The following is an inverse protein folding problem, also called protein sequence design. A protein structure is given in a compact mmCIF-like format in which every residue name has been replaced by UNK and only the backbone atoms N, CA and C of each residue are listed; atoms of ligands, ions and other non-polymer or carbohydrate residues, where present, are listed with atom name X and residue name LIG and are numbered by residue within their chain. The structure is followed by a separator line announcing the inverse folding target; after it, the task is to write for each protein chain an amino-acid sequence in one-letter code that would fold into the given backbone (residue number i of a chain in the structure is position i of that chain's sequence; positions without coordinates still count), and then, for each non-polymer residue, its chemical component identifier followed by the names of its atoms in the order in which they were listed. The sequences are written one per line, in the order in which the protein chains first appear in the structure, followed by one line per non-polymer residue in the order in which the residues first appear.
data_IF_423477514361
#
_entry.id   IF_423477514361
#
_cell.length_a   1.000
_cell.length_b   1.000
_cell.length_c   1.000
_cell.angle_alpha   90.00
_cell.angle_beta   90.00
_cell.angle_gamma   90.00
#
_symmetry.space_group_name_H-M   'P 1'
#
loop_
_entity.id
_entity.type
_entity.pdbx_description
1 polymer ?
#
# COMPACT_ATOMS: atom_id res chain seq x y z
N UNK A 1 -4.58 -10.30 -22.10
CA UNK A 1 -5.55 -9.04 -22.17
C UNK A 1 -5.27 -7.61 -21.73
N UNK A 2 -4.50 -6.73 -22.08
CA UNK A 2 -3.80 -5.46 -20.62
C UNK A 2 -5.09 -4.64 -21.19
N UNK A 3 -5.97 -4.25 -19.43
CA UNK A 3 -6.16 -3.42 -19.42
C UNK A 3 -5.47 -2.38 -18.62
N UNK A 4 -5.10 -0.89 -19.35
CA UNK A 4 -4.04 0.20 -18.85
C UNK A 4 -4.40 1.39 -19.18
N UNK A 5 -4.81 1.43 -19.70
CA UNK A 5 -5.16 3.34 -20.84
C UNK A 5 -6.53 3.61 -20.24
N UNK A 6 -7.04 3.38 -19.49
CA UNK A 6 -8.89 4.10 -18.93
C UNK A 6 -8.40 5.55 -17.81
N UNK A 7 -7.42 5.41 -17.29
CA UNK A 7 -7.34 6.68 -16.28
C UNK A 7 -7.44 8.05 -16.37
N UNK A 8 -7.11 8.58 -17.72
CA UNK A 8 -6.47 9.71 -17.82
C UNK A 8 -7.85 11.08 -18.29
N UNK A 9 -9.01 10.71 -19.03
CA UNK A 9 -10.30 11.85 -18.91
C UNK A 9 -10.92 12.60 -17.96
N UNK A 10 -10.87 11.29 -16.85
CA UNK A 10 -12.20 11.76 -15.64
C UNK A 10 -12.10 13.31 -14.79
N UNK A 11 -11.34 13.73 -15.26
CA UNK A 11 -10.94 15.02 -14.17
C UNK A 11 -11.94 16.53 -13.94
N UNK A 12 -13.29 16.30 -14.80
CA UNK A 12 -13.88 17.30 -14.80
C UNK A 12 -15.43 17.58 -14.59
N UNK A 13 -15.91 15.89 -14.89
CA UNK A 13 -17.20 15.97 -14.74
C UNK A 13 -18.05 15.77 -13.30
N UNK A 14 -19.54 16.30 -13.06
CA UNK A 14 -19.61 16.66 -11.57
C UNK A 14 -20.14 14.68 -11.39
N UNK A 15 -19.60 14.03 -9.97
CA UNK A 15 -18.73 13.36 -10.04
C UNK A 15 -19.36 11.78 -9.53
N UNK A 16 -20.67 11.94 -9.31
CA UNK A 16 -21.74 10.95 -8.83
C UNK A 16 -22.09 9.94 -9.78
N UNK A 17 -22.53 9.97 -11.26
CA UNK A 17 -23.14 9.06 -11.60
C UNK A 17 -22.69 8.48 -12.25
N UNK A 18 -21.80 9.25 -13.41
CA UNK A 18 -20.32 8.46 -14.33
C UNK A 18 -19.37 7.68 -13.24
N UNK A 19 -19.13 7.85 -12.20
CA UNK A 19 -17.97 7.24 -11.08
C UNK A 19 -18.98 5.85 -10.55
N UNK A 20 -20.11 6.03 -10.86
CA UNK A 20 -21.25 5.15 -10.24
C UNK A 20 -21.36 4.01 -11.65
N UNK A 21 -21.42 4.94 -12.62
CA UNK A 21 -21.81 3.99 -13.99
C UNK A 21 -20.04 3.30 -14.33
N UNK A 22 -19.32 3.71 -14.05
CA UNK A 22 -17.99 3.32 -14.87
C UNK A 22 -17.71 1.88 -13.70
N UNK A 23 -17.75 2.17 -12.43
CA UNK A 23 -17.74 1.28 -11.50
C UNK A 23 -18.91 0.17 -11.60
N UNK A 24 -20.08 0.03 -11.67
CA UNK A 24 -20.72 -0.95 -12.47
C UNK A 24 -20.43 -1.67 -13.74
N UNK A 25 -19.67 -1.06 -14.74
CA UNK A 25 -19.02 -1.47 -16.07
C UNK A 25 -18.17 -2.51 -15.36
N UNK A 26 -17.12 -1.38 -14.90
CA UNK A 26 -15.88 -2.04 -14.39
C UNK A 26 -16.24 -3.73 -13.38
N UNK A 27 -17.33 -3.58 -12.23
CA UNK A 27 -17.73 -4.57 -11.65
C UNK A 27 -18.49 -5.88 -12.52
N UNK A 28 -19.42 -5.64 -13.35
CA UNK A 28 -19.92 -6.48 -14.71
C UNK A 28 -19.11 -7.41 -15.37
N UNK A 29 -17.60 -6.57 -15.91
CA UNK A 29 -16.70 -6.77 -16.53
C UNK A 29 -15.82 -7.73 -16.23
N UNK A 30 -15.60 -7.24 -14.73
CA UNK A 30 -14.93 -8.26 -13.46
C UNK A 30 -16.31 -10.18 -13.34
N UNK A 31 -17.00 -10.09 -13.05
CA UNK A 31 -18.02 -10.47 -12.87
C UNK A 31 -17.71 -11.57 -13.83
N UNK A 32 -18.46 -11.13 -15.23
CA UNK A 32 -18.53 -11.66 -15.67
C UNK A 32 -16.73 -12.66 -16.37
N UNK A 33 -16.09 -12.33 -16.10
CA UNK A 33 -14.77 -12.68 -16.56
C UNK A 33 -14.83 -13.95 -15.43
N UNK A 34 -14.58 -13.79 -14.28
CA UNK A 34 -14.43 -14.45 -13.00
C UNK A 34 -15.76 -15.66 -13.23
N UNK A 35 -17.07 -15.57 -13.98
CA UNK A 35 -17.88 -16.26 -14.38
C UNK A 35 -17.43 -17.47 -15.73
N UNK A 36 -16.69 -16.57 -16.21
CA UNK A 36 -15.94 -17.34 -17.64
C UNK A 36 -14.99 -18.90 -17.33
N UNK A 37 -13.92 -18.18 -16.12
CA UNK A 37 -12.52 -18.97 -15.75
C UNK A 37 -13.36 -20.34 -15.81
N UNK A 38 -12.55 -21.19 -16.18
CA UNK A 38 -12.43 -22.51 -15.66
C UNK A 38 -11.85 -23.32 -14.30
N UNK A 39 -12.98 -23.78 -13.68
CA UNK A 39 -12.42 -24.21 -12.34
C UNK A 39 -12.53 -25.96 -12.08
N UNK A 40 -11.77 -26.13 -11.57
CA UNK A 40 -12.03 -27.88 -10.79
C UNK A 40 -12.82 -28.79 -10.89
N UNK A 41 -14.16 -27.71 -10.37
CA UNK A 41 -15.63 -28.27 -10.49
C UNK A 41 -16.33 -28.29 -11.49
N UNK A 42 -16.01 -27.18 -12.41
CA UNK A 42 -16.72 -27.47 -13.83
C UNK A 42 -15.76 -27.29 -14.79
N UNK A 43 -15.40 -29.00 -15.13
CA UNK A 43 -14.28 -28.84 -16.12
C UNK A 43 -15.02 -28.46 -17.52
N UNK A 44 -15.92 -28.45 -17.73
CA UNK A 44 -16.80 -28.30 -19.59
C UNK A 44 -16.73 -26.65 -18.98
N UNK A 45 -15.60 -26.11 -19.89
CA UNK A 45 -16.03 -24.80 -20.77
C UNK A 45 -17.31 -25.01 -22.01
N UNK A 46 -18.17 -24.01 -21.32
CA UNK A 46 -19.45 -24.45 -22.18
C UNK A 46 -18.81 -23.70 -23.57
N UNK A 47 -18.81 -24.57 -24.81
CA UNK A 47 -17.76 -24.53 -26.46
C UNK A 47 -18.12 -23.35 -27.23
N UNK A 48 -17.07 -23.12 -28.10
CA UNK A 48 -17.79 -22.72 -29.00
C UNK A 48 -18.13 -20.97 -28.94
N UNK A 49 -16.66 -20.34 -29.11
CA UNK A 49 -17.21 -18.76 -29.62
C UNK A 49 -16.16 -17.67 -29.80
N UNK A 50 -16.04 -17.74 -27.80
CA UNK A 50 -15.43 -16.61 -27.38
C UNK A 50 -14.20 -16.64 -26.60
N UNK A 51 -13.24 -17.05 -27.35
CA UNK A 51 -11.64 -16.34 -26.94
C UNK A 51 -11.45 -16.00 -25.45
N UNK A 52 -11.85 -16.31 -24.46
CA UNK A 52 -11.50 -16.56 -23.07
C UNK A 52 -9.92 -17.47 -23.23
N UNK A 53 -8.62 -16.93 -23.27
CA UNK A 53 -7.40 -17.42 -23.09
C UNK A 53 -7.08 -18.49 -21.87
N UNK A 54 -7.66 -18.42 -21.13
CA UNK A 54 -7.34 -19.58 -19.93
C UNK A 54 -7.98 -20.70 -20.04
N UNK A 55 -7.12 -21.69 -20.74
CA UNK A 55 -7.37 -23.00 -20.88
C UNK A 55 -6.97 -23.86 -19.49
N UNK A 56 -6.95 -23.62 -18.73
CA UNK A 56 -6.41 -23.84 -17.18
C UNK A 56 -7.39 -23.66 -16.34
N UNK A 57 -7.67 -24.58 -15.55
CA UNK A 57 -8.88 -24.61 -13.95
C UNK A 57 -7.87 -23.90 -13.12
N UNK A 58 -8.67 -22.69 -12.88
CA UNK A 58 -8.22 -22.24 -11.81
C UNK A 58 -9.09 -22.39 -10.29
N UNK A 59 -7.89 -22.34 -9.37
CA UNK A 59 -7.96 -22.82 -7.67
C UNK A 59 -7.99 -21.81 -6.72
N UNK A 60 -7.41 -21.04 -7.08
CA UNK A 60 -7.27 -19.72 -6.11
C UNK A 60 -7.92 -18.46 -7.09
N UNK A 61 -8.06 -17.16 -6.42
CA UNK A 61 -7.98 -15.89 -7.07
C UNK A 61 -7.76 -15.37 -6.10
N UNK A 62 -6.95 -14.27 -6.61
CA UNK A 62 -6.35 -13.28 -5.34
C UNK A 62 -6.71 -11.57 -6.08
N UNK A 63 -7.63 -10.97 -5.35
CA UNK A 63 -8.44 -9.54 -6.43
C UNK A 63 -7.62 -8.33 -5.11
N UNK A 64 -7.63 -7.52 -5.63
CA UNK A 64 -7.69 -6.19 -4.77
C UNK A 64 -9.06 -5.61 -4.06
N UNK A 65 -8.97 -5.30 -3.15
CA UNK A 65 -9.97 -4.97 -2.07
C UNK A 65 -11.33 -4.11 -2.66
N UNK A 66 -10.75 -3.45 -3.91
CA UNK A 66 -11.70 -2.94 -4.88
C UNK A 66 -12.86 -3.59 -5.27
N UNK A 67 -12.53 -4.76 -5.78
CA UNK A 67 -13.25 -5.58 -6.34
C UNK A 67 -14.21 -7.08 -5.37
N UNK A 68 -13.84 -6.58 -4.43
CA UNK A 68 -14.16 -7.31 -3.41
C UNK A 68 -16.37 -7.75 -3.36
N UNK A 69 -16.83 -6.85 -4.29
CA UNK A 69 -18.22 -7.24 -4.92
C UNK A 69 -18.10 -8.45 -5.83
N UNK A 70 -17.10 -8.52 -6.74
CA UNK A 70 -17.05 -9.18 -7.86
C UNK A 70 -16.24 -10.40 -7.43
N UNK A 71 -15.50 -11.17 -6.45
CA UNK A 71 -15.41 -12.16 -5.62
C UNK A 71 -16.29 -12.65 -5.25
N UNK A 72 -17.57 -12.15 -4.73
CA UNK A 72 -18.44 -13.20 -4.31
C UNK A 72 -18.99 -14.29 -5.56
N UNK A 73 -18.59 -14.11 -6.73
CA UNK A 73 -19.15 -15.10 -8.14
C UNK A 73 -17.25 -16.62 -7.94
N UNK A 74 -16.38 -16.12 -7.29
CA UNK A 74 -15.80 -17.19 -6.59
C UNK A 74 -15.73 -18.24 -5.19
N UNK A 75 -16.65 -17.33 -4.37
CA UNK A 75 -17.46 -18.11 -3.29
C UNK A 75 -18.85 -19.15 -4.10
N UNK A 76 -19.32 -17.85 -4.66
CA UNK A 76 -20.38 -19.50 -5.48
C UNK A 76 -19.88 -20.39 -6.30
N UNK A 77 -18.74 -20.19 -6.77
CA UNK A 77 -18.19 -21.37 -7.63
C UNK A 77 -17.50 -22.67 -6.91
N UNK A 78 -17.39 -22.34 -5.66
CA UNK A 78 -16.35 -23.26 -4.56
C UNK A 78 -14.70 -23.05 -5.37
N UNK A 79 -14.23 -21.96 -5.57
CA UNK A 79 -12.83 -21.24 -6.00
C UNK A 79 -12.45 -20.58 -4.27
N UNK A 80 -11.22 -21.27 -4.44
CA UNK A 80 -10.44 -20.61 -3.38
C UNK A 80 -10.12 -18.87 -3.45
N UNK A 81 -10.73 -17.92 -2.67
CA UNK A 81 -9.99 -16.27 -2.99
C UNK A 81 -9.24 -15.56 -1.50
N UNK A 82 -8.74 -14.54 -2.16
CA UNK A 82 -8.06 -13.55 -0.97
C UNK A 82 -8.35 -12.38 -1.41
N UNK A 83 -9.21 -11.99 -1.03
CA UNK A 83 -9.12 -10.19 -0.85
C UNK A 83 -7.63 -9.47 -0.22
N UNK A 84 -7.07 -9.18 -1.23
CA UNK A 84 -5.63 -8.64 -0.93
C UNK A 84 -5.88 -7.02 -0.66
N UNK A 85 -5.58 -6.62 0.62
CA UNK A 85 -5.79 -5.33 0.97
C UNK A 85 -4.29 -4.81 1.49
N UNK A 86 -3.76 -3.24 1.37
CA UNK A 86 -2.84 -2.99 1.64
C UNK A 86 -2.54 -2.96 2.73
N UNK A 87 -3.44 -2.62 3.67
CA UNK A 87 -3.08 -2.68 5.25
C UNK A 87 -4.57 -3.19 6.01
N UNK A 88 -4.23 -3.75 7.52
CA UNK A 88 -5.49 -3.81 7.97
C UNK A 88 -6.28 -2.53 8.45
N UNK A 89 -5.89 -1.97 8.74
CA UNK A 89 -5.91 -0.51 9.60
C UNK A 89 -7.12 -0.13 8.03
N UNK A 90 -7.29 -0.71 6.41
CA UNK A 90 -8.11 -0.43 5.29
C UNK A 90 -8.98 -1.24 5.49
N UNK A 91 -9.31 -2.41 5.79
CA UNK A 91 -10.40 -3.50 5.94
C UNK A 91 -11.52 -3.02 7.23
N UNK A 92 -11.13 -2.25 8.22
CA UNK A 92 -11.98 -1.85 9.21
C UNK A 92 -13.16 -0.58 8.18
N UNK A 93 -12.79 0.13 7.70
CA UNK A 93 -13.39 0.76 6.90
C UNK A 93 -14.92 0.15 5.68
N UNK A 94 -14.79 -0.84 5.55
CA UNK A 94 -15.78 -2.59 5.11
C UNK A 94 -16.18 -2.64 6.14
N UNK A 95 -15.97 -3.27 7.58
CA UNK A 95 -16.52 -3.73 8.55
C UNK A 95 -17.33 -2.65 9.37
N UNK A 96 -16.86 -1.64 9.64
CA UNK A 96 -17.62 -0.64 9.96
C UNK A 96 -19.03 -0.07 9.55
N UNK A 97 -18.94 -0.30 8.06
CA UNK A 97 -19.72 0.43 6.77
C UNK A 97 -20.83 -0.68 6.65
N UNK A 98 -21.23 -1.77 7.28
CA UNK A 98 -21.64 -2.58 7.17
C UNK A 98 -22.07 -4.24 7.94
N UNK A 99 -23.04 -4.61 8.23
CA UNK A 99 -23.67 -5.82 8.68
C UNK A 99 -24.17 -6.44 7.38
N UNK A 100 -24.12 -6.25 6.57
CA UNK A 100 -24.27 -6.59 5.11
C UNK A 100 -22.85 -7.61 4.24
N UNK A 101 -21.74 -7.44 4.95
CA UNK A 101 -20.71 -8.01 4.10
C UNK A 101 -20.97 -9.54 3.85
N UNK A 102 -20.60 -10.22 3.03
CA UNK A 102 -21.22 -11.49 2.52
C UNK A 102 -20.26 -12.24 3.72
N UNK A 103 -21.38 -12.70 4.95
CA UNK A 103 -20.64 -13.50 5.93
C UNK A 103 -20.18 -15.39 4.91
N UNK A 104 -19.26 -15.52 5.25
CA UNK A 104 -18.74 -16.81 4.92
C UNK A 104 -19.53 -17.53 5.75
N UNK A 105 -20.39 -19.13 4.94
CA UNK A 105 -20.72 -19.83 5.38
C UNK A 105 -19.93 -20.66 6.37
N UNK A 106 -20.20 -20.91 7.58
CA UNK A 106 -19.41 -21.96 8.47
C UNK A 106 -18.84 -23.46 7.78
N UNK A 107 -18.02 -23.20 7.65
CA UNK A 107 -17.34 -24.71 6.94
C UNK A 107 -16.68 -24.23 5.60
N UNK A 108 -16.36 -23.01 5.29
CA UNK A 108 -15.71 -22.26 4.09
C UNK A 108 -14.13 -21.81 4.26
N UNK A 109 -13.26 -22.73 5.00
CA UNK A 109 -12.05 -22.33 5.48
C UNK A 109 -10.99 -21.81 4.29
N UNK A 110 -10.89 -21.81 3.16
CA UNK A 110 -10.02 -21.74 2.31
C UNK A 110 -9.72 -20.59 2.12
N UNK A 111 -10.59 -19.24 2.20
CA UNK A 111 -10.90 -18.21 1.70
C UNK A 111 -10.08 -17.68 2.98
N UNK A 112 -10.03 -16.04 2.39
CA UNK A 112 -8.86 -14.87 3.60
C UNK A 112 -8.83 -13.40 3.11
N UNK A 113 -8.30 -12.84 3.77
CA UNK A 113 -8.21 -11.52 3.79
C UNK A 113 -6.48 -11.66 3.67
N UNK A 114 -6.35 -10.86 2.81
CA UNK A 114 -4.40 -11.09 2.78
C UNK A 114 -3.97 -9.63 2.77
N UNK A 115 -2.62 -9.09 3.77
CA UNK A 115 -2.68 -7.85 4.19
C UNK A 115 -0.89 -7.49 3.49
N UNK A 116 -1.16 -6.64 2.20
CA UNK A 116 0.49 -6.31 2.55
C UNK A 116 0.80 -5.37 3.58
N UNK A 117 1.25 -6.36 4.65
CA UNK A 117 1.16 -5.80 6.03
C UNK A 117 1.99 -6.88 7.06
N UNK A 118 2.59 -6.44 7.85
CA UNK A 118 3.34 -6.96 9.12
C UNK A 118 2.98 -7.08 9.96
N UNK A 119 2.58 -8.16 10.88
CA UNK A 119 1.26 -8.28 11.97
C UNK A 119 1.72 -7.47 13.23
N UNK A 120 2.88 -7.73 13.48
CA UNK A 120 3.41 -6.78 14.54
C UNK A 120 3.44 -5.52 14.15
N UNK A 121 2.92 -4.83 13.27
CA UNK A 121 2.93 -3.79 13.10
C UNK A 121 1.39 -3.22 13.23
N UNK A 122 0.70 -4.03 12.73
CA UNK A 122 -0.95 -3.48 12.76
C UNK A 122 -1.66 -4.70 13.89
N UNK A 123 -0.44 -4.96 14.79
CA UNK A 123 -1.83 -5.71 16.09
C UNK A 123 -2.60 -5.43 16.23
N UNK A 124 -2.90 -3.99 16.73
CA UNK A 124 -4.10 -2.97 17.70
C UNK A 124 -5.38 -3.54 16.39
N UNK A 125 -4.83 -3.01 15.19
CA UNK A 125 -6.13 -3.17 14.40
C UNK A 125 -6.31 -4.64 13.99
N UNK A 126 -5.31 -5.64 14.06
CA UNK A 126 -5.88 -6.68 14.10
C UNK A 126 -7.18 -7.05 14.92
N UNK A 127 -6.56 -7.02 16.22
CA UNK A 127 -7.45 -7.35 17.38
C UNK A 127 -8.62 -6.76 17.37
N UNK A 128 -8.41 -5.86 16.72
CA UNK A 128 -10.00 -5.39 16.45
C UNK A 128 -10.94 -5.72 15.20
N UNK A 129 -10.22 -6.18 14.40
CA UNK A 129 -10.64 -6.78 12.99
C UNK A 129 -10.76 -8.49 13.92
N UNK A 130 -10.39 -9.23 14.60
CA UNK A 130 -10.90 -9.87 15.37
C UNK A 130 -12.12 -10.42 16.12
N UNK A 131 -12.34 -8.99 16.47
CA UNK A 131 -14.22 -8.63 17.43
C UNK A 131 -15.35 -8.50 16.57
N UNK A 132 -14.94 -8.64 15.13
CA UNK A 132 -15.87 -8.74 14.59
C UNK A 132 -16.51 -10.33 13.87
N UNK A 133 -17.34 -10.68 14.08
CA UNK A 133 -18.35 -12.22 14.44
C UNK A 133 -18.43 -12.39 12.79
N UNK A 134 -18.62 -11.69 11.60
CA UNK A 134 -18.05 -11.97 10.44
C UNK A 134 -17.13 -11.91 9.89
N UNK A 135 -16.08 -12.05 10.61
CA UNK A 135 -14.39 -12.23 10.76
C UNK A 135 -14.42 -13.54 10.87
N UNK A 136 -15.06 -14.59 11.54
CA UNK A 136 -14.85 -15.65 12.30
C UNK A 136 -14.85 -16.89 11.13
N UNK A 137 -13.62 -17.58 11.10
CA UNK A 137 -13.28 -18.64 10.42
C UNK A 137 -12.55 -17.73 8.93
N UNK A 138 -12.51 -16.33 8.91
CA UNK A 138 -11.58 -16.19 7.88
C UNK A 138 -10.24 -16.08 8.10
N UNK A 139 -9.50 -16.71 7.18
CA UNK A 139 -7.71 -16.59 7.04
C UNK A 139 -7.36 -14.81 6.88
N UNK A 140 -6.61 -14.38 8.70
CA UNK A 140 -5.82 -12.94 8.34
C UNK A 140 -4.48 -13.27 7.95
N UNK A 141 -3.85 -13.12 6.19
CA UNK A 141 -2.84 -13.62 6.07
C UNK A 141 -1.75 -12.05 5.92
N UNK A 142 -0.67 -12.10 6.70
CA UNK A 142 -0.45 -11.29 6.37
C UNK A 142 1.37 -11.07 5.83
N UNK A 143 1.25 -10.93 4.20
CA UNK A 143 2.48 -11.27 3.33
C UNK A 143 3.48 -10.08 3.59
N UNK A 144 3.38 -9.27 4.36
CA UNK A 144 4.00 -7.92 3.56
C UNK A 144 5.44 -8.24 4.26
N UNK A 145 6.52 -6.92 3.79
CA UNK A 145 6.12 -6.63 3.40
C UNK A 145 6.59 -6.94 1.79
N UNK A 146 5.52 -6.66 0.51
CA UNK A 146 6.18 -7.19 -0.73
C UNK A 146 6.52 -5.91 -0.94
N UNK A 147 8.06 -5.98 -0.99
CA UNK A 147 8.52 -5.38 -2.19
C UNK A 147 8.83 -5.55 -3.44
N UNK A 148 8.58 -4.47 -4.34
CA UNK A 148 8.62 -4.67 -5.49
C UNK A 148 10.21 -5.17 -6.13
N UNK A 149 9.32 -6.45 -6.94
CA UNK A 149 10.61 -7.26 -7.79
C UNK A 149 11.55 -6.14 -8.13
N UNK A 150 12.56 -6.51 -8.33
CA UNK A 150 13.83 -6.03 -9.05
C UNK A 150 13.51 -5.94 -10.07
N UNK A 151 12.22 -5.18 -10.82
CA UNK A 151 12.12 -5.12 -12.60
C UNK A 151 13.48 -5.03 -13.29
N UNK A 152 13.65 -5.34 -14.49
CA UNK A 152 14.40 -5.07 -15.13
C UNK A 152 14.33 -3.56 -15.61
N UNK A 153 15.91 -2.90 -14.83
CA UNK A 153 15.87 -1.63 -14.33
C UNK A 153 16.84 -1.15 -15.80
N UNK A 154 16.51 -0.41 -16.30
CA UNK A 154 17.33 0.28 -17.54
C UNK A 154 18.71 1.02 -17.26
N UNK A 155 19.48 0.27 -18.07
CA UNK A 155 20.47 1.34 -17.80
C UNK A 155 20.66 2.46 -17.28
N UNK A 156 20.13 3.31 -17.79
CA UNK A 156 20.12 4.61 -17.58
C UNK A 156 19.54 4.92 -16.17
N UNK A 157 18.57 3.90 -15.77
CA UNK A 157 18.22 3.87 -14.42
C UNK A 157 19.21 3.50 -13.13
N UNK A 158 20.24 2.14 -13.96
CA UNK A 158 20.94 2.02 -12.81
C UNK A 158 21.95 2.84 -12.86
N UNK A 159 22.27 3.65 -14.03
CA UNK A 159 23.42 4.82 -14.07
C UNK A 159 22.83 5.58 -13.05
N UNK A 160 22.24 6.12 -12.78
CA UNK A 160 21.16 7.31 -12.08
C UNK A 160 21.08 6.58 -10.42
N UNK A 161 21.26 5.37 -10.50
CA UNK A 161 21.12 4.99 -8.93
C UNK A 161 22.53 4.57 -8.41
N UNK A 162 23.60 4.52 -9.33
CA UNK A 162 24.86 4.65 -8.93
C UNK A 162 25.15 5.97 -7.92
N UNK A 163 24.95 7.03 -9.21
CA UNK A 163 25.38 8.44 -9.19
C UNK A 163 24.69 8.32 -7.96
N UNK A 164 22.90 8.24 -7.64
CA UNK A 164 22.81 9.15 -6.12
C UNK A 164 23.24 8.09 -4.46
N UNK A 165 23.70 6.82 -5.01
CA UNK A 165 24.44 6.33 -3.98
C UNK A 165 25.67 6.78 -3.74
N UNK A 166 26.38 7.24 -4.81
CA UNK A 166 28.27 8.02 -4.75
C UNK A 166 27.71 8.93 -4.04
N UNK A 167 26.51 10.08 -4.50
CA UNK A 167 26.32 10.90 -3.74
C UNK A 167 26.20 11.11 -2.37
N UNK A 168 25.13 10.45 -2.29
CA UNK A 168 24.64 9.63 -0.81
C UNK A 168 25.98 9.05 0.58
N UNK A 169 26.98 8.42 -0.11
CA UNK A 169 27.70 8.31 0.26
C UNK A 169 28.58 9.49 0.87
N UNK A 170 28.87 10.66 -0.05
CA UNK A 170 29.44 11.50 0.23
C UNK A 170 28.76 12.49 2.03
N UNK A 171 27.90 12.20 1.96
CA UNK A 171 26.38 13.35 2.68
C UNK A 171 27.21 12.73 4.15
N UNK A 172 26.95 13.46 5.27
CA UNK A 172 27.06 13.05 6.78
C UNK A 172 26.23 12.32 7.40
N UNK A 173 26.29 11.18 8.31
CA UNK A 173 25.36 10.10 8.84
C UNK A 173 24.17 11.34 9.15
N UNK A 174 23.11 10.99 9.04
CA UNK A 174 21.97 11.13 8.85
C UNK A 174 21.61 12.99 8.32
N UNK A 175 22.28 13.37 7.63
CA UNK A 175 22.02 14.61 7.20
C UNK A 175 21.29 14.62 6.12
N UNK A 176 20.44 13.83 5.15
CA UNK A 176 19.86 13.82 4.09
C UNK A 176 18.70 13.83 4.78
N UNK A 177 17.89 14.65 4.51
CA UNK A 177 15.95 13.91 4.38
C UNK A 177 15.71 14.31 2.01
N UNK A 178 15.17 12.92 1.81
CA UNK A 178 14.50 12.66 0.70
C UNK A 178 13.04 12.90 0.79
N UNK A 179 12.58 13.44 -0.16
CA UNK A 179 11.07 14.40 -0.50
C UNK A 179 10.70 13.47 -1.39
N UNK A 180 9.32 12.81 -1.12
CA UNK A 180 9.06 11.99 -2.23
C UNK A 180 7.49 12.41 -1.80
N UNK A 181 6.85 12.72 -3.35
CA UNK A 181 5.17 12.89 -3.39
C UNK A 181 4.29 12.02 -4.15
N UNK A 182 4.76 10.58 -4.41
CA UNK A 182 4.34 9.81 -5.18
C UNK A 182 4.35 10.26 -6.97
N UNK A 183 3.58 9.21 -7.22
CA UNK A 183 4.02 9.32 -9.05
C UNK A 183 2.76 10.16 -9.61
N UNK A 184 1.90 11.21 -8.45
CA UNK A 184 0.98 11.86 -8.49
C UNK A 184 1.15 13.16 -9.68
N UNK A 185 0.90 14.12 -10.33
CA UNK A 185 1.42 14.92 -11.18
C UNK A 185 1.14 16.08 -10.59
N UNK A 186 2.09 16.51 -9.84
CA UNK A 186 2.20 17.79 -8.86
C UNK A 186 2.82 18.92 -9.43
N UNK A 187 2.28 19.79 -9.41
CA UNK A 187 2.86 20.94 -10.19
C UNK A 187 3.71 21.64 -8.70
N UNK A 188 4.64 21.76 -9.02
CA UNK A 188 5.60 22.68 -8.08
C UNK A 188 6.42 24.15 -8.85
N UNK A 189 6.53 24.73 -7.99
CA UNK A 189 7.13 26.11 -8.00
C UNK A 189 9.09 26.10 -7.67
N UNK A 190 9.54 27.10 -8.32
CA UNK A 190 10.99 26.35 -7.84
C UNK A 190 11.85 27.23 -6.77
N UNK A 191 11.40 27.51 -5.84
CA UNK A 191 11.70 28.43 -4.92
C UNK A 191 12.30 27.70 -3.71
N UNK A 192 12.77 26.34 -3.75
CA UNK A 192 13.24 25.33 -2.74
C UNK A 192 13.70 24.49 -2.84
N UNK A 193 15.28 24.90 -4.16
CA UNK A 193 16.46 24.59 -4.32
C UNK A 193 17.76 24.08 -3.35
N UNK A 194 17.95 24.47 -2.29
CA UNK A 194 18.95 24.53 -1.59
C UNK A 194 19.48 23.16 -0.43
N UNK A 195 18.47 22.19 -0.09
CA UNK A 195 18.27 21.65 1.40
C UNK A 195 17.88 20.40 0.54
N UNK A 196 17.05 19.92 -0.23
CA UNK A 196 16.29 18.75 -0.92
C UNK A 196 16.64 18.24 -1.78
N UNK A 197 16.88 17.07 -1.21
CA UNK A 197 17.04 16.14 -2.73
C UNK A 197 15.34 15.59 -3.48
N UNK A 198 14.86 16.26 -4.33
CA UNK A 198 14.11 16.37 -4.85
C UNK A 198 13.84 15.07 -6.02
N UNK A 199 12.78 14.31 -6.24
CA UNK A 199 12.19 13.26 -7.12
C UNK A 199 11.25 13.93 -8.01
N UNK A 200 12.03 14.33 -9.17
CA UNK A 200 10.28 14.56 -10.24
C UNK A 200 9.27 13.41 -10.55
N UNK A 201 8.54 12.96 -10.50
CA UNK A 201 8.09 12.03 -11.51
C UNK A 201 8.19 11.96 -12.32
N UNK A 202 8.84 11.22 -13.32
CA UNK A 202 9.36 11.24 -14.70
C UNK A 202 8.70 9.47 -14.79
N UNK A 203 8.10 8.77 -15.55
CA UNK A 203 7.38 7.47 -15.99
C UNK A 203 8.65 6.72 -15.92
N UNK A 204 10.09 7.44 -16.31
CA UNK A 204 10.98 6.43 -16.67
C UNK A 204 12.06 6.28 -15.93
N UNK A 205 12.07 7.32 -14.30
CA UNK A 205 13.40 7.00 -13.10
C UNK A 205 13.22 6.78 -12.10
N UNK A 206 11.94 6.25 -11.56
CA UNK A 206 11.04 6.08 -10.41
C UNK A 206 11.61 4.45 -9.86
N UNK A 207 13.18 4.57 -9.50
CA UNK A 207 13.01 3.03 -8.63
C UNK A 207 13.49 2.84 -7.43
N UNK A 208 13.76 3.85 -6.81
CA UNK A 208 13.78 3.82 -5.54
C UNK A 208 13.21 4.63 -4.45
N UNK A 209 11.76 4.57 -5.51
CA UNK A 209 10.74 4.93 -4.37
C UNK A 209 9.05 4.12 -4.76
N UNK A 210 9.36 2.75 -5.18
CA UNK A 210 8.29 1.83 -5.33
C UNK A 210 8.16 1.49 -4.06
N UNK A 211 7.95 1.71 -3.22
CA UNK A 211 7.09 1.29 -1.96
C UNK A 211 5.94 0.98 -1.61
N UNK A 212 5.94 -0.70 -2.24
CA UNK A 212 4.45 -1.51 -1.71
C UNK A 212 4.25 -1.44 -0.94
N UNK A 213 3.06 -0.51 -0.22
CA UNK A 213 2.24 -1.05 0.20
C UNK A 213 1.38 0.56 0.63
N UNK A 214 0.64 0.62 0.86
CA UNK A 214 -0.76 2.31 1.19
C UNK A 214 -0.28 2.70 2.40
N UNK A 215 -0.02 2.06 3.06
CA UNK A 215 0.96 2.84 4.02
C UNK A 215 2.29 3.07 4.14
N UNK A 216 3.45 3.22 2.64
CA UNK A 216 4.31 3.56 2.66
C UNK A 216 4.46 4.72 1.79
N UNK A 217 3.08 5.24 1.07
CA UNK A 217 3.41 6.05 -0.39
C UNK A 217 2.85 7.46 0.55
N UNK A 218 3.73 7.89 1.40
CA UNK A 218 3.70 8.77 2.05
C UNK A 218 5.11 10.11 3.27
N UNK A 219 5.92 9.77 2.20
CA UNK A 219 7.07 9.83 3.04
C UNK A 219 7.97 10.63 2.54
N UNK A 220 8.57 12.06 3.64
CA UNK A 220 9.59 12.53 3.78
C UNK A 220 10.02 11.62 4.57
N UNK A 221 11.65 10.97 3.47
CA UNK A 221 12.45 9.62 4.26
C UNK A 221 13.56 10.81 4.20
N UNK A 222 13.70 10.27 5.97
CA UNK A 222 14.92 10.55 6.85
C UNK A 222 15.70 9.34 6.35
N UNK A 223 17.20 9.25 6.44
CA UNK A 223 17.65 8.36 5.97
C UNK A 223 18.99 7.95 7.36
N UNK A 224 18.78 6.72 7.87
CA UNK A 224 19.62 6.25 8.43
C UNK A 224 21.26 5.05 7.96
N UNK A 225 22.24 5.54 8.39
CA UNK A 225 23.17 5.09 8.12
C UNK A 225 23.40 3.47 9.47
N UNK A 226 23.49 2.38 8.99
CA UNK A 226 24.38 1.87 9.63
C UNK A 226 24.52 0.27 8.37
N UNK A 227 25.90 -0.31 8.16
CA UNK A 227 26.49 -0.70 7.25
C UNK A 227 25.31 -1.63 6.14
N UNK A 228 25.89 -1.32 5.11
CA UNK A 228 25.42 -2.00 3.38
C UNK A 228 23.72 -2.12 3.17
N UNK A 229 22.97 -1.69 4.04
CA UNK A 229 21.48 -1.50 3.25
C UNK A 229 21.04 0.05 3.49
N UNK A 230 20.44 0.64 2.65
CA UNK A 230 19.68 2.02 2.80
C UNK A 230 18.25 1.95 2.90
N UNK A 231 17.87 2.34 3.65
CA UNK A 231 16.40 2.36 4.52
C UNK A 231 16.20 3.52 5.34
N UNK A 232 14.79 3.50 5.17
CA UNK A 232 13.90 5.31 5.50
C UNK A 232 12.92 5.34 6.83
N UNK A 233 13.36 6.35 7.17
CA UNK A 233 11.94 7.06 8.58
C UNK A 233 11.23 7.75 8.04
N UNK A 234 10.03 7.83 7.77
CA UNK A 234 8.66 8.26 7.42
C UNK A 234 7.88 9.39 8.05
N UNK A 235 8.41 11.06 7.64
CA UNK A 235 7.51 11.91 7.48
C UNK A 235 6.09 12.21 6.93
N UNK A 236 5.12 12.44 7.11
CA UNK A 236 3.75 12.33 6.30
C UNK A 236 3.45 13.66 6.23
N UNK A 237 3.85 14.69 5.02
CA UNK A 237 3.61 15.99 5.09
C UNK A 237 3.44 16.04 3.51
N UNK A 238 1.92 16.33 2.95
CA UNK A 238 1.57 16.69 1.83
C UNK A 238 1.47 17.74 1.46
N UNK A 239 3.20 18.05 0.73
CA UNK A 239 3.34 19.73 1.00
C UNK A 239 2.06 20.14 -0.06
N UNK A 240 1.76 21.67 0.51
CA UNK A 240 0.82 23.00 -0.12
C UNK A 240 1.75 23.31 -1.23
N UNK A 241 1.57 22.61 -2.24
CA UNK A 241 1.32 22.84 -3.65
C UNK A 241 -0.20 23.53 -4.11
N UNK A 242 -0.64 23.96 -5.04
CA UNK A 242 -1.83 24.26 -5.28
C UNK A 242 -2.63 22.81 -5.11
N UNK A 243 -2.22 21.74 -5.70
CA UNK A 243 -2.68 20.22 -5.56
C UNK A 243 -1.71 19.51 -5.43
N UNK A 244 -1.10 19.25 -3.98
CA UNK A 244 -0.67 18.19 -3.06
C UNK A 244 -1.81 17.06 -2.90
N UNK A 245 -2.49 16.50 -3.66
CA UNK A 245 -3.68 16.07 -2.89
C UNK A 245 -3.43 14.39 -2.13
N UNK A 246 -3.24 14.67 -0.78
CA UNK A 246 -3.93 13.30 0.15
C UNK A 246 -5.71 12.52 -0.78
N UNK A 247 -5.18 11.38 -1.47
CA UNK A 247 -5.87 11.00 -1.75
C UNK A 247 -6.11 9.44 -0.96
N UNK A 248 -7.52 8.79 -0.96
CA UNK A 248 -7.81 7.79 -0.32
C UNK A 248 -7.11 7.20 1.31
N UNK A 249 -6.92 6.42 1.78
CA UNK A 249 -6.83 6.59 3.31
C UNK A 249 -5.16 6.92 3.71
N UNK A 250 -4.03 8.32 2.83
CA UNK A 250 -3.66 8.38 3.42
C UNK A 250 -3.83 9.17 4.42
N UNK A 251 -5.07 9.83 4.93
CA UNK A 251 -4.91 10.88 6.34
C UNK A 251 -5.46 9.59 7.27
N UNK A 252 -6.17 8.77 7.01
CA UNK A 252 -6.10 7.74 8.03
C UNK A 252 -4.54 7.55 8.38
N UNK A 253 -4.02 6.74 7.38
CA UNK A 253 -1.94 6.19 7.53
C UNK A 253 -1.40 7.48 8.23
N UNK A 254 -1.58 8.47 7.49
CA UNK A 254 -0.86 9.48 8.61
C UNK A 254 -1.06 10.05 10.00
N UNK A 255 -2.51 9.56 10.18
CA UNK A 255 -2.76 9.59 11.65
C UNK A 255 -2.19 8.30 12.79
N UNK A 256 -2.28 7.25 12.07
CA UNK A 256 -2.31 5.86 12.07
C UNK A 256 -0.36 6.13 12.69
N UNK A 257 0.58 6.59 11.89
CA UNK A 257 1.52 6.92 11.73
C UNK A 257 1.75 7.87 13.27
N UNK A 258 1.47 9.00 12.93
CA UNK A 258 1.84 9.86 14.18
C UNK A 258 0.98 9.55 15.57
N UNK A 259 -0.01 8.60 15.95
CA UNK A 259 0.11 7.63 16.76
C UNK A 259 1.18 6.90 17.56
N UNK A 260 2.05 6.40 16.53
CA UNK A 260 3.15 5.44 16.99
C UNK A 260 4.02 5.97 16.46
N UNK A 261 4.43 7.23 16.83
CA UNK A 261 5.19 8.16 16.92
C UNK A 261 6.31 7.76 15.74
N UNK A 262 5.83 7.59 14.72
CA UNK A 262 6.71 7.26 13.25
C UNK A 262 6.78 8.05 12.38
N UNK A 263 5.57 9.14 12.43
CA UNK A 263 5.99 10.27 11.60
C UNK A 263 5.33 11.69 12.19
N UNK A 264 5.21 13.08 11.73
CA UNK A 264 4.70 13.78 11.97
C UNK A 264 3.13 14.58 11.07
N UNK A 265 2.60 14.99 11.45
CA UNK A 265 1.35 15.24 10.38
C UNK A 265 0.94 16.55 10.13
N UNK A 266 1.20 17.38 8.99
CA UNK A 266 0.71 18.55 9.39
C UNK A 266 -0.57 18.85 9.05
N UNK A 267 -1.48 19.17 10.71
CA UNK A 267 -3.19 19.24 10.24
C UNK A 267 -3.43 20.88 9.17
N UNK A 268 -4.71 20.47 8.70
CA UNK A 268 -5.17 21.33 7.85
C UNK A 268 -4.85 20.73 6.20
N UNK A 269 -3.90 20.06 5.87
CA UNK A 269 -3.35 19.87 4.91
C UNK A 269 -4.18 18.76 3.99
N UNK A 270 -3.82 18.58 2.92
CA UNK A 270 -4.62 17.54 1.70
C UNK A 270 -5.12 17.96 0.95
N UNK A 271 -6.70 16.83 0.59
CA UNK A 271 -7.32 17.35 -0.64
C UNK A 271 -8.06 18.70 -0.83
N UNK A 272 -8.18 18.42 0.48
CA UNK A 272 -9.12 20.01 0.35
C UNK A 272 -8.22 21.28 1.04
N UNK A 273 -7.28 21.74 1.18
CA UNK A 273 -5.93 22.09 2.10
C UNK A 273 -6.68 23.30 2.11
N UNK A 274 -6.70 23.98 3.48
CA UNK A 274 -6.80 25.17 3.97
C UNK A 274 -6.50 26.05 4.13
N UNK A 275 -5.17 25.52 4.07
CA UNK A 275 -3.73 26.74 4.17
C UNK A 275 -2.55 25.87 3.04
N UNK A 276 -1.65 26.99 3.16
CA UNK A 276 -0.49 26.53 2.42
C UNK A 276 0.57 25.91 3.84
N UNK A 277 1.33 25.47 3.73
CA UNK A 277 2.72 24.86 4.54
C UNK A 277 3.53 25.85 4.46
N UNK A 278 4.47 26.79 5.23
CA UNK A 278 5.07 27.82 4.75
C UNK A 278 6.45 26.96 5.15
N UNK A 279 7.43 27.29 4.13
CA UNK A 279 9.25 26.70 4.27
C UNK A 279 9.82 26.27 6.08
N UNK A 280 9.33 27.45 6.79
CA UNK A 280 9.75 27.45 7.97
C UNK A 280 8.93 26.89 8.96
N UNK A 281 7.89 26.37 8.59
CA UNK A 281 7.24 25.43 9.38
C UNK A 281 8.02 24.04 8.81
N UNK A 282 7.82 23.88 7.53
CA UNK A 282 8.24 22.44 7.33
C UNK A 282 10.12 22.10 7.94
N UNK A 283 10.66 23.26 8.07
CA UNK A 283 12.09 23.24 8.60
C UNK A 283 11.75 23.04 9.96
N UNK A 284 11.11 23.27 10.63
CA UNK A 284 11.05 23.52 12.31
C UNK A 284 10.64 22.03 12.00
N UNK A 285 9.50 21.14 11.02
CA UNK A 285 9.43 20.19 11.61
C UNK A 285 10.29 18.66 11.29
N UNK A 286 11.21 19.10 10.07
CA UNK A 286 12.26 18.22 10.10
C UNK A 286 13.42 18.50 11.27
N UNK A 287 13.82 19.95 11.77
CA UNK A 287 14.30 19.81 12.93
C UNK A 287 13.58 18.86 14.08
N UNK A 288 12.81 18.98 14.33
CA UNK A 288 11.62 17.81 15.69
C UNK A 288 11.95 16.36 15.24
N UNK A 289 12.30 16.12 14.05
CA UNK A 289 12.61 14.49 13.86
C UNK A 289 13.83 14.45 13.78
N UNK A 290 15.00 15.53 12.91
CA UNK A 290 16.15 15.64 12.77
C UNK A 290 17.29 15.89 14.36
N UNK A 291 16.85 16.78 15.25
CA UNK A 291 17.52 16.61 16.84
C UNK A 291 17.48 15.57 17.08
N UNK A 292 17.68 14.48 16.66
CA UNK A 292 18.19 12.83 16.97
C UNK A 292 19.75 12.90 16.87
N UNK A 293 20.71 13.85 16.42
CA UNK A 293 22.17 13.71 17.08
C UNK A 293 22.26 12.67 18.70
N UNK A 294 20.65 12.83 19.33
CA UNK A 294 21.04 11.91 20.61
C UNK A 294 20.09 10.54 19.72
N UNK A 295 20.21 9.42 19.36
CA UNK A 295 19.45 8.02 19.41
C UNK A 295 18.36 7.75 19.45
N UNK A 296 17.73 9.14 20.51
CA UNK A 296 16.97 8.67 21.79
C UNK A 296 15.72 9.57 21.39
N UNK A 297 15.43 10.40 20.18
CA UNK A 297 13.87 11.13 19.44
C UNK A 297 12.94 9.82 19.75
N UNK A 298 11.66 10.05 20.06
CA UNK A 298 10.82 8.86 19.78
C UNK A 298 10.57 8.15 18.53
N UNK A 299 10.89 9.11 17.56
CA UNK A 299 11.07 8.80 16.33
C UNK A 299 11.73 8.31 15.62
N UNK A 300 12.94 8.39 16.61
CA UNK A 300 14.15 7.42 15.93
C UNK A 300 13.90 6.10 16.43
N UNK A 301 13.75 5.60 18.21
CA UNK A 301 13.40 4.65 18.76
C UNK A 301 12.28 3.77 18.08
N UNK A 302 10.91 4.40 17.81
CA UNK A 302 9.90 3.88 17.12
C UNK A 302 10.09 2.95 15.54
N UNK A 303 11.00 3.93 15.19
CA UNK A 303 11.17 3.29 13.81
C UNK A 303 12.02 2.17 13.73
N UNK A 304 13.31 2.26 14.58
CA UNK A 304 14.33 1.31 14.80
C UNK A 304 13.41 -0.09 15.12
N UNK A 305 12.66 0.10 16.16
CA UNK A 305 11.53 -0.73 16.33
C UNK A 305 10.72 -1.58 15.36
N UNK A 306 9.85 -0.89 14.22
CA UNK A 306 9.14 -0.99 13.47
C UNK A 306 10.18 -1.99 12.57
N UNK A 307 11.44 -1.67 12.29
CA UNK A 307 12.45 -2.23 11.58
C UNK A 307 12.88 -3.22 12.19
N UNK A 308 13.07 -4.06 13.64
CA UNK A 308 13.16 -5.01 14.19
C UNK A 308 12.19 -5.77 13.98
N UNK A 309 10.88 -5.35 13.59
CA UNK A 309 9.53 -6.24 13.41
C UNK A 309 9.44 -6.76 11.78
N UNK A 310 9.82 -6.00 11.34
CA UNK A 310 9.95 -6.05 9.73
C UNK A 310 10.86 -6.88 9.21
N UNK A 311 12.44 -7.02 9.96
CA UNK A 311 13.79 -7.85 9.75
C UNK A 311 13.28 -8.82 9.81
N UNK A 312 12.68 -9.19 11.10
CA UNK A 312 12.46 -10.26 11.76
C UNK A 312 10.56 -11.30 11.23
N UNK A 313 9.71 -10.03 10.49
CA UNK A 313 8.56 -10.97 9.54
C UNK A 313 9.55 -11.12 7.82
N UNK A 314 10.38 -10.75 7.58
CA UNK A 314 11.33 -11.13 6.51
C UNK A 314 11.89 -12.41 6.69
N UNK A 315 12.88 -12.23 7.70
CA UNK A 315 13.69 -13.38 8.11
C UNK A 315 13.51 -14.82 8.04
N UNK A 316 11.63 -15.02 8.70
CA UNK A 316 10.92 -16.07 8.73
C UNK A 316 10.65 -16.47 7.66
N UNK A 317 10.28 -16.27 6.69
CA UNK A 317 10.04 -15.80 5.09
C UNK A 317 11.04 -16.93 4.15
N UNK A 318 12.16 -16.91 4.64
CA UNK A 318 13.31 -17.68 3.93
C UNK A 318 13.50 -19.09 4.26
N UNK A 319 12.66 -19.49 5.37
CA UNK A 319 12.39 -20.89 5.91
C UNK A 319 10.81 -21.28 5.63
N UNK A 320 10.36 -22.61 5.11
CA UNK A 320 9.37 -23.00 4.21
C UNK A 320 8.29 -23.13 5.02
N UNK A 321 8.25 -22.85 6.19
CA UNK A 321 6.97 -22.91 7.60
C UNK A 321 6.15 -22.02 7.40
N UNK A 322 4.86 -21.62 6.37
CA UNK A 322 4.21 -21.45 6.90
C UNK A 322 3.22 -22.46 7.44
N UNK A 323 3.50 -22.25 8.48
CA UNK A 323 3.07 -22.23 9.74
C UNK A 323 1.17 -22.52 9.79
N UNK A 324 0.59 -22.91 9.31
CA UNK A 324 -0.60 -22.96 9.37
C UNK A 324 -0.96 -22.97 10.92
N UNK A 325 -1.01 -21.88 11.52
CA UNK A 325 -1.45 -21.64 13.22
C UNK A 325 -3.02 -21.66 13.25
N UNK A 326 -2.89 -23.25 13.05
CA UNK A 326 -4.27 -24.16 13.41
C UNK A 326 -4.56 -23.53 14.87
N UNK A 327 -5.66 -22.80 15.35
CA UNK A 327 -6.27 -22.40 16.46
C UNK A 327 -6.22 -24.06 16.83
N UNK A 328 -6.51 -23.99 18.37
CA UNK A 328 -6.17 -24.98 19.00
C UNK A 328 -8.11 -24.95 18.90
N UNK A 329 -8.34 -26.42 18.23
CA UNK A 329 -9.83 -26.75 18.29
C UNK A 329 -9.74 -26.82 19.88
N UNK A 330 -10.73 -25.76 20.69
CA UNK A 330 -11.45 -26.20 21.85
C UNK A 330 -13.16 -26.63 21.01
#
# INVERSE_FOLDING_TARGET
MYISSYHRRFHRFRGSQLSKLAGRLVYSAISEFLHAIPTIQQSTVPGDGGGSSVCRTVDLVIGDNCIAVAIKVCHDRGVTYFSNTAAASMTLGPLFAGADYPTLRENENDSGIMFNSVRELEEDMVRIIETFSVINGIALLFVGPLMPQTEKVSVSQLEQQEMMKKWLDRQEKLSVANVNSGRLPCRMESKLRRWLYWQRGNPSCGLFARQSSAIFRLNLVLKFRNNSKMRSLTSCSSFGLRKSQMFADQKSNGKWLMQRSTAIMVEGTGLQSKRVVLADKIANLLKQVEDAESAQTPFCQAALDWRAKLDAATAMSGSPSFSHQTRPQN
#
